data_IF_401062351447
#
_entry.id   IF_401062351447
#
_cell.length_a   1.000
_cell.length_b   1.000
_cell.length_c   1.000
_cell.angle_alpha   90.00
_cell.angle_beta   90.00
_cell.angle_gamma   90.00
#
_symmetry.space_group_name_H-M   'P 1'
#
loop_
_entity.id
_entity.type
_entity.pdbx_description
1 polymer ?
#
# COMPACT_ATOMS: atom_id res chain seq x y z
N UNK A 1 -10.87 39.13 11.07
CA UNK A 1 -9.97 38.18 10.51
C UNK A 1 -9.21 36.64 11.39
N UNK A 2 -9.20 36.66 12.86
CA UNK A 2 -9.33 35.95 13.52
C UNK A 2 -10.38 34.61 12.98
N UNK A 3 -11.45 35.25 13.13
CA UNK A 3 -12.51 34.17 13.02
C UNK A 3 -12.71 32.87 11.50
N UNK A 4 -12.45 34.09 10.16
CA UNK A 4 -11.95 33.65 8.70
C UNK A 4 -10.89 32.59 8.82
N UNK A 5 -9.89 33.22 9.50
CA UNK A 5 -8.26 32.07 9.38
C UNK A 5 -9.14 30.53 10.29
N UNK A 6 -9.85 30.90 11.27
CA UNK A 6 -9.94 29.78 12.14
C UNK A 6 -11.27 28.46 10.39
N UNK A 7 -12.47 29.15 10.35
CA UNK A 7 -13.22 29.07 9.46
C UNK A 7 -12.31 27.94 8.13
N UNK A 8 -11.34 28.94 7.47
CA UNK A 8 -10.76 28.21 6.46
C UNK A 8 -9.49 26.75 7.18
N UNK A 9 -9.63 27.09 8.31
CA UNK A 9 -8.26 25.37 8.87
C UNK A 9 -9.32 24.57 9.20
N UNK A 10 -10.87 25.47 9.70
CA UNK A 10 -11.73 23.94 9.92
C UNK A 10 -11.86 23.01 8.38
N UNK A 11 -12.38 23.67 7.63
CA UNK A 11 -12.42 23.87 6.23
C UNK A 11 -10.97 22.25 5.83
N UNK A 12 -10.01 22.86 5.61
CA UNK A 12 -8.46 22.14 5.33
C UNK A 12 -8.89 21.45 6.02
N UNK A 13 -9.09 21.42 7.60
CA UNK A 13 -8.88 19.59 7.94
C UNK A 13 -10.41 19.20 7.93
N UNK A 14 -11.13 18.98 7.32
CA UNK A 14 -12.30 18.55 6.66
C UNK A 14 -11.83 17.81 5.52
N UNK A 15 -10.92 18.27 5.09
CA UNK A 15 -10.75 18.18 3.34
C UNK A 15 -9.37 17.24 3.49
N UNK A 16 -8.61 17.09 4.21
CA UNK A 16 -7.71 16.43 4.83
C UNK A 16 -8.52 14.71 5.65
N UNK A 17 -9.37 14.51 6.19
CA UNK A 17 -9.46 13.55 7.11
C UNK A 17 -10.73 13.06 5.61
N UNK A 18 -11.35 13.92 4.94
CA UNK A 18 -12.24 13.23 3.67
C UNK A 18 -11.04 12.42 3.21
N UNK A 19 -9.90 13.00 2.56
CA UNK A 19 -8.80 12.24 1.88
C UNK A 19 -8.43 10.81 2.43
N UNK A 20 -8.37 11.29 4.11
CA UNK A 20 -7.99 9.45 4.50
C UNK A 20 -9.06 8.57 4.25
N UNK A 21 -10.12 9.36 4.60
CA UNK A 21 -11.29 8.44 4.45
C UNK A 21 -11.67 7.81 3.25
N UNK A 22 -11.49 8.50 2.47
CA UNK A 22 -11.82 7.69 1.16
C UNK A 22 -10.18 6.84 1.03
N UNK A 23 -9.18 6.92 1.30
CA UNK A 23 -8.28 5.72 1.27
C UNK A 23 -8.80 4.60 2.13
N UNK A 24 -9.14 5.00 2.99
CA UNK A 24 -9.05 3.21 4.07
C UNK A 24 -10.11 3.33 3.44
N UNK A 25 -11.51 3.59 3.47
CA UNK A 25 -12.70 3.11 3.07
C UNK A 25 -12.27 2.14 1.19
N UNK A 26 -12.09 2.93 0.63
CA UNK A 26 -11.64 1.91 -0.64
C UNK A 26 -10.83 0.94 -0.32
N UNK A 27 -9.73 0.86 0.30
CA UNK A 27 -8.63 0.25 0.47
C UNK A 27 -9.27 -1.12 1.40
N UNK A 28 -9.95 -1.18 1.99
CA UNK A 28 -10.71 -2.32 2.80
C UNK A 28 -11.63 -3.00 2.35
N UNK A 29 -12.89 -2.42 1.23
CA UNK A 29 -12.93 -3.20 0.40
C UNK A 29 -12.31 -4.55 -0.29
N UNK A 30 -10.75 -4.30 -0.62
CA UNK A 30 -9.92 -4.75 -1.60
C UNK A 30 -9.31 -5.47 -0.56
N UNK A 31 -9.23 -5.92 0.37
CA UNK A 31 -8.25 -6.92 1.33
C UNK A 31 -9.18 -8.01 1.22
N UNK A 32 -8.49 -9.13 0.93
CA UNK A 32 -9.10 -10.55 1.18
C UNK A 32 -8.87 -11.20 2.29
N UNK A 33 -9.87 -11.36 2.95
CA UNK A 33 -10.14 -12.15 4.24
C UNK A 33 -9.42 -13.72 3.95
N UNK A 34 -9.41 -14.18 2.97
CA UNK A 34 -8.89 -15.72 2.48
C UNK A 34 -7.57 -15.57 1.98
N UNK A 35 -6.53 -16.58 1.57
CA UNK A 35 -5.53 -16.66 0.49
C UNK A 35 -5.67 -16.91 -0.42
N UNK A 36 -6.96 -17.12 -0.92
CA UNK A 36 -8.07 -17.66 -2.00
C UNK A 36 -7.87 -16.10 -3.65
N UNK A 37 -6.68 -16.29 -4.31
CA UNK A 37 -6.67 -15.86 -5.33
C UNK A 37 -7.89 -15.30 -6.54
N UNK A 38 -8.47 -14.67 -7.46
CA UNK A 38 -9.30 -15.09 -8.24
C UNK A 38 -8.05 -15.19 -9.11
N UNK A 39 -8.59 -16.34 -9.90
CA UNK A 39 -7.76 -17.29 -11.21
C UNK A 39 -6.89 -16.49 -12.05
N UNK A 40 -7.46 -15.25 -12.60
CA UNK A 40 -7.23 -14.72 -13.55
C UNK A 40 -5.98 -13.52 -13.52
N UNK A 41 -5.65 -13.30 -11.73
CA UNK A 41 -4.37 -12.89 -10.99
C UNK A 41 -3.11 -13.64 -11.23
N UNK A 42 -2.34 -13.18 -11.92
CA UNK A 42 -0.94 -13.94 -11.93
C UNK A 42 0.38 -13.22 -11.53
N UNK A 43 0.03 -12.11 -10.66
CA UNK A 43 1.15 -11.00 -10.42
C UNK A 43 0.93 -11.10 -8.51
N UNK A 44 1.94 -11.46 -7.88
CA UNK A 44 1.90 -10.66 -6.33
C UNK A 44 3.10 -9.90 -6.04
N UNK A 45 2.47 -8.39 -6.04
CA UNK A 45 3.11 -7.42 -5.68
C UNK A 45 4.10 -7.74 -3.73
N UNK A 46 4.98 -7.91 -3.12
CA UNK A 46 5.11 -8.14 -2.06
C UNK A 46 5.80 -6.26 -1.90
N UNK A 47 5.30 -5.66 -0.96
CA UNK A 47 6.16 -4.27 -0.80
C UNK A 47 6.95 -4.38 0.03
N UNK A 48 8.25 -3.30 -0.41
CA UNK A 48 9.71 -3.44 0.28
C UNK A 48 9.25 -2.61 2.03
N UNK A 49 10.21 -2.58 2.69
CA UNK A 49 10.10 -1.80 4.15
C UNK A 49 11.34 -1.13 4.62
N UNK A 50 11.07 0.22 5.04
CA UNK A 50 12.14 0.52 5.30
C UNK A 50 12.02 1.31 6.45
N UNK A 51 13.20 0.77 7.68
CA UNK A 51 12.78 1.58 9.25
C UNK A 51 13.98 1.59 9.98
N UNK A 52 14.07 2.46 10.90
CA UNK A 52 15.53 2.80 11.37
C UNK A 52 16.18 1.52 12.33
N UNK A 53 14.76 0.12 12.70
CA UNK A 53 15.74 -0.72 13.12
C UNK A 53 14.93 -1.98 11.63
N UNK A 54 16.70 -2.49 11.90
CA UNK A 54 16.75 -3.57 10.80
C UNK A 54 16.20 -4.62 10.89
N UNK A 55 16.19 -5.15 12.60
CA UNK A 55 15.58 -6.66 12.67
C UNK A 55 14.17 -6.47 12.41
N UNK A 56 13.12 -5.21 12.51
CA UNK A 56 11.70 -5.07 12.16
C UNK A 56 11.93 -5.18 10.76
N UNK A 57 12.69 -4.29 10.20
CA UNK A 57 12.56 -4.84 9.07
C UNK A 57 12.67 -6.00 8.07
N UNK A 58 13.41 -6.72 8.65
CA UNK A 58 13.72 -8.04 8.03
C UNK A 58 12.90 -8.83 8.49
N UNK A 59 12.26 -8.99 9.82
CA UNK A 59 10.77 -10.11 10.24
C UNK A 59 9.54 -9.57 9.00
N UNK A 60 9.28 -8.09 9.01
CA UNK A 60 8.13 -7.76 8.53
C UNK A 60 8.23 -7.65 7.17
N UNK A 61 9.46 -8.26 6.44
CA UNK A 61 9.69 -8.87 5.22
C UNK A 61 9.93 -9.99 5.07
N UNK A 62 10.15 -10.78 5.76
CA UNK A 62 10.18 -12.05 6.09
C UNK A 62 8.79 -12.80 5.69
N UNK A 63 7.81 -12.21 7.05
CA UNK A 63 6.11 -12.13 6.88
C UNK A 63 5.61 -11.78 6.36
N UNK A 64 5.51 -10.89 5.52
CA UNK A 64 5.07 -10.67 3.92
C UNK A 64 5.46 -11.54 2.89
N UNK A 65 6.56 -11.95 2.52
CA UNK A 65 7.54 -13.16 1.79
C UNK A 65 6.74 -14.77 2.16
N UNK A 66 6.82 -14.67 3.70
CA UNK A 66 5.89 -16.47 3.49
C UNK A 66 4.55 -15.97 3.48
N UNK A 67 4.11 -14.87 3.71
CA UNK A 67 2.57 -14.99 3.25
C UNK A 67 2.33 -15.00 1.49
N UNK A 68 3.30 -14.34 0.85
CA UNK A 68 3.28 -14.60 -0.66
C UNK A 68 3.63 -15.49 -1.45
N UNK A 69 4.71 -16.58 -0.32
CA UNK A 69 4.67 -17.87 -1.18
C UNK A 69 3.37 -18.79 -0.82
N UNK A 70 3.28 -18.52 0.71
CA UNK A 70 1.79 -19.48 0.70
C UNK A 70 0.57 -18.98 -0.07
N UNK A 71 0.22 -17.94 -0.75
CA UNK A 71 -0.67 -17.46 -1.49
C UNK A 71 -0.66 -18.13 -2.84
N UNK A 72 0.85 -17.88 -3.30
CA UNK A 72 0.83 -18.75 -4.49
C UNK A 72 1.05 -20.30 -4.34
N UNK A 73 1.12 -20.71 -3.09
CA UNK A 73 1.41 -22.54 -3.14
C UNK A 73 -0.19 -22.83 -3.35
N UNK A 74 -1.17 -22.23 -2.30
CA UNK A 74 -2.96 -22.14 -2.33
C UNK A 74 -3.50 -21.87 -3.92
N UNK A 75 -2.28 -21.07 -4.45
CA UNK A 75 -3.05 -21.00 -5.94
C UNK A 75 -2.67 -21.86 -6.85
N UNK A 76 -1.68 -23.02 -6.47
CA UNK A 76 -1.27 -23.52 -7.58
C UNK A 76 0.29 -23.60 -7.99
N UNK A 77 0.71 -22.25 -7.44
CA UNK A 77 2.20 -22.08 -7.89
C UNK A 77 2.23 -21.53 -9.46
N UNK A 78 1.54 -20.95 -9.69
CA UNK A 78 1.07 -20.19 -11.08
C UNK A 78 1.58 -18.20 -10.96
N UNK A 79 1.75 -17.97 -9.93
CA UNK A 79 1.78 -16.46 -9.98
C UNK A 79 3.29 -16.08 -9.66
N UNK A 80 3.68 -15.14 -10.25
CA UNK A 80 4.99 -14.29 -9.96
C UNK A 80 4.99 -13.81 -9.15
N UNK A 81 6.37 -13.89 -8.62
CA UNK A 81 6.39 -12.78 -6.86
C UNK A 81 6.93 -11.67 -7.37
N UNK A 82 6.86 -10.49 -6.68
CA UNK A 82 7.44 -9.30 -7.64
C UNK A 82 7.96 -8.50 -6.09
N UNK A 83 9.00 -8.68 -5.65
CA UNK A 83 9.24 -8.34 -4.27
C UNK A 83 10.30 -6.40 -4.28
N UNK A 84 9.53 -5.95 -3.63
CA UNK A 84 10.27 -4.17 -3.74
C UNK A 84 11.21 -4.41 -2.86
N UNK A 85 12.87 -4.55 -3.21
CA UNK A 85 13.94 -4.83 -2.38
C UNK A 85 14.16 -3.47 -1.40
N UNK A 86 13.75 -2.17 -2.01
CA UNK A 86 14.15 -1.21 -1.77
C UNK A 86 12.93 -0.45 -0.49
N UNK A 87 12.05 -0.91 -0.96
CA UNK A 87 10.94 -0.11 0.30
C UNK A 87 10.63 1.24 0.67
N UNK A 88 11.37 1.68 -0.53
CA UNK A 88 11.05 3.34 -0.22
C UNK A 88 10.01 4.47 -0.13
N UNK A 89 9.18 3.43 -1.29
CA UNK A 89 8.44 4.68 -1.17
C UNK A 89 7.19 3.36 -2.19
N UNK A 90 6.10 3.31 -1.80
CA UNK A 90 4.70 2.40 -2.04
C UNK A 90 4.22 3.08 -3.42
N UNK A 91 4.23 4.25 -3.50
CA UNK A 91 4.11 5.12 -4.58
C UNK A 91 4.88 4.60 -6.60
N UNK A 92 5.91 4.55 -5.60
CA UNK A 92 7.11 4.01 -6.34
C UNK A 92 7.34 3.14 -7.53
N UNK A 93 6.78 1.54 -5.95
CA UNK A 93 6.49 0.04 -6.08
C UNK A 93 5.01 0.14 -7.50
N UNK A 94 4.15 0.51 -7.03
CA UNK A 94 2.60 0.41 -7.99
C UNK A 94 3.43 1.61 -9.28
N UNK A 95 3.79 2.71 -9.42
CA UNK A 95 4.26 3.35 -10.43
C UNK A 95 5.10 2.32 -11.49
N UNK A 96 6.55 1.49 -10.54
CA UNK A 96 6.96 0.72 -12.30
C UNK A 96 5.95 -0.94 -12.36
N UNK A 97 5.26 -1.39 -11.27
CA UNK A 97 4.22 -2.29 -11.57
C UNK A 97 3.56 -1.75 -13.03
N UNK A 98 3.22 -0.43 -13.04
CA UNK A 98 2.19 0.03 -13.86
C UNK A 98 2.71 0.45 -14.83
N UNK A 99 3.92 1.17 -15.09
CA UNK A 99 4.75 1.81 -16.19
C UNK A 99 5.61 0.86 -16.57
N UNK A 100 6.44 0.18 -15.85
CA UNK A 100 7.32 -0.92 -16.45
C UNK A 100 6.73 -2.20 -16.54
N UNK A 101 6.37 -2.86 -16.17
CA UNK A 101 6.06 -4.21 -15.80
C UNK A 101 4.63 -4.18 -16.80
N UNK A 102 4.13 -3.52 -16.84
CA UNK A 102 2.86 -3.07 -17.54
C UNK A 102 1.72 -4.38 -17.06
N UNK A 103 1.52 -3.85 -15.62
CA UNK A 103 1.11 -4.99 -14.70
C UNK A 103 -0.74 -4.33 -14.76
N UNK A 104 -1.31 -5.21 -15.35
CA UNK A 104 -3.17 -5.02 -15.02
C UNK A 104 -3.78 -5.45 -13.89
N UNK A 105 -3.37 -6.37 -13.12
CA UNK A 105 -3.89 -6.92 -12.27
C UNK A 105 -2.48 -7.58 -11.27
N UNK A 106 -3.36 -7.36 -9.74
CA UNK A 106 -2.29 -8.02 -9.05
C UNK A 106 -2.77 -8.19 -7.42
N UNK A 107 -2.28 -8.97 -6.91
CA UNK A 107 -2.17 -8.83 -5.44
C UNK A 107 -1.34 -8.24 -4.55
N UNK A 108 -1.34 -7.42 -3.65
CA UNK A 108 -0.33 -6.86 -2.64
C UNK A 108 -0.59 -7.43 -1.24
N UNK A 109 0.69 -7.63 -1.05
CA UNK A 109 1.26 -8.04 0.18
C UNK A 109 1.75 -7.08 0.80
N UNK A 110 1.33 -6.62 2.11
CA UNK A 110 1.65 -5.99 3.11
C UNK A 110 1.10 -5.69 4.26
N UNK A 111 1.18 -5.15 5.33
CA UNK A 111 0.86 -5.21 6.51
C UNK A 111 -0.63 -4.50 6.13
N UNK A 112 -1.62 -4.74 7.75
CA UNK A 112 -2.77 -4.41 7.36
C UNK A 112 -3.05 -3.01 7.37
N UNK A 113 -2.09 -2.13 7.92
CA UNK A 113 -2.10 -0.65 7.81
C UNK A 113 -1.54 0.17 7.07
N UNK A 114 -0.77 -0.84 5.70
CA UNK A 114 -0.11 -0.39 5.07
C UNK A 114 -1.34 -0.45 3.74
N UNK A 115 -2.03 -0.98 3.66
CA UNK A 115 -3.07 -1.90 2.68
C UNK A 115 -3.92 -1.04 2.14
N UNK A 116 -4.44 -0.21 2.97
CA UNK A 116 -5.43 1.34 2.24
C UNK A 116 -4.82 1.84 0.81
N UNK A 117 -3.32 2.12 1.29
CA UNK A 117 -3.15 2.94 0.79
C UNK A 117 -2.43 2.66 -0.60
N UNK A 118 -2.07 1.44 -0.32
CA UNK A 118 -1.00 0.52 -1.66
C UNK A 118 -2.45 0.06 -2.73
N UNK A 119 -3.49 -0.35 -2.20
CA UNK A 119 -4.66 -0.74 -2.77
C UNK A 119 -5.21 0.54 -3.83
N UNK A 120 -5.42 1.78 -2.98
CA UNK A 120 -5.83 3.04 -3.44
C UNK A 120 -5.30 3.61 -4.78
N UNK A 121 -3.40 3.04 -4.23
CA UNK A 121 -2.84 3.88 -5.36
C UNK A 121 -3.16 3.02 -6.56
N UNK A 122 -2.94 1.91 -6.71
CA UNK A 122 -3.12 0.84 -7.39
C UNK A 122 -4.32 0.83 -8.61
N UNK A 123 -5.36 1.16 -7.69
CA UNK A 123 -7.04 1.78 -8.39
C UNK A 123 -6.45 3.29 -9.34
N UNK A 124 -6.11 4.17 -8.87
CA UNK A 124 -5.56 5.34 -9.38
C UNK A 124 -4.58 5.22 -10.24
N UNK A 125 -3.64 4.05 -10.28
CA UNK A 125 -3.02 3.83 -11.54
C UNK A 125 -3.51 2.69 -12.88
N UNK A 126 -5.05 2.36 -12.51
CA UNK A 126 -5.66 1.59 -13.20
C UNK A 126 -4.78 0.40 -13.32
N UNK A 127 -4.80 -0.28 -12.35
CA UNK A 127 -4.31 -1.65 -12.08
C UNK A 127 -5.58 -2.49 -10.48
N UNK A 128 -5.94 -3.42 -11.45
CA UNK A 128 -7.28 -4.29 -10.78
C UNK A 128 -6.27 -5.04 -9.65
N UNK A 129 -6.32 -4.06 -8.49
CA UNK A 129 -5.05 -4.72 -7.21
C UNK A 129 -6.77 -5.28 -6.18
N UNK A 130 -6.05 -6.42 -5.09
CA UNK A 130 -6.73 -7.30 -4.06
C UNK A 130 -5.19 -7.39 -3.22
N UNK A 131 -5.82 -7.03 -2.25
CA UNK A 131 -4.64 -6.71 -0.54
C UNK A 131 -4.80 -8.21 0.24
N UNK A 132 -3.79 -8.92 0.75
CA UNK A 132 -3.82 -9.72 1.88
C UNK A 132 -2.64 -9.56 2.72
N UNK A 133 -3.23 -9.26 4.08
CA UNK A 133 -2.59 -9.35 5.36
C UNK A 133 -1.70 -9.93 5.28
N UNK A 134 -0.11 -9.40 6.12
CA UNK A 134 1.10 -10.28 6.00
C UNK A 134 1.26 -10.09 7.62
N UNK A 135 -0.11 -9.59 8.70
CA UNK A 135 0.66 -9.31 9.97
C UNK A 135 1.17 -10.95 10.87
N UNK A 136 1.81 -11.45 11.00
CA UNK A 136 1.85 -13.06 11.40
C UNK A 136 2.18 -12.64 12.79
N UNK A 137 2.96 -11.42 13.06
CA UNK A 137 3.57 -11.03 14.64
C UNK A 137 2.99 -9.94 15.13
N UNK A 138 3.24 -9.36 16.24
CA UNK A 138 3.04 -7.91 16.45
C UNK A 138 4.69 -7.39 16.38
N UNK A 139 4.83 -6.17 15.89
CA UNK A 139 6.05 -5.27 15.85
C UNK A 139 5.99 -4.58 16.68
N UNK A 140 7.25 -4.19 17.42
CA UNK A 140 7.66 -2.96 17.91
C UNK A 140 7.75 -1.69 17.18
N UNK A 141 7.11 -0.40 17.79
CA UNK A 141 7.21 0.59 16.84
C UNK A 141 6.31 0.90 15.36
N UNK A 142 5.29 -0.44 15.57
CA UNK A 142 3.99 0.13 15.36
C UNK A 142 3.67 1.33 15.24
N UNK A 143 3.46 2.04 16.09
CA UNK A 143 3.01 3.54 16.47
C UNK A 143 3.50 4.97 15.14
N UNK A 144 5.08 4.28 15.28
CA UNK A 144 5.94 5.48 14.71
C UNK A 144 5.86 5.04 13.18
N UNK A 145 5.28 3.67 12.58
CA UNK A 145 4.64 3.38 11.11
C UNK A 145 3.32 3.99 10.73
N UNK A 146 2.59 3.62 11.98
CA UNK A 146 0.81 4.02 12.26
C UNK A 146 1.48 6.37 11.23
N UNK A 147 2.01 6.70 12.35
CA UNK A 147 2.08 8.37 12.24
C UNK A 147 2.45 8.75 10.92
N UNK A 148 3.97 8.10 10.04
CA UNK A 148 4.57 8.20 9.02
C UNK A 148 2.99 7.59 7.93
N UNK A 149 2.24 6.82 7.91
CA UNK A 149 1.05 6.33 7.53
C UNK A 149 0.12 7.47 6.69
N UNK A 150 -0.17 8.08 7.91
CA UNK A 150 -1.19 8.78 8.02
C UNK A 150 -0.27 10.37 7.08
N UNK A 151 0.94 10.87 7.16
CA UNK A 151 1.31 11.26 6.48
C UNK A 151 1.85 10.93 4.76
N UNK A 152 2.05 9.78 4.66
CA UNK A 152 2.20 9.21 3.61
C UNK A 152 0.83 9.18 2.33
N UNK A 153 -0.42 9.11 3.30
CA UNK A 153 -1.87 8.64 2.83
C UNK A 153 -2.05 10.47 2.20
N UNK A 154 -1.68 11.56 2.62
CA UNK A 154 -1.98 12.64 2.45
C UNK A 154 -1.19 12.89 1.01
N UNK A 155 0.40 12.26 1.26
CA UNK A 155 1.28 12.96 0.20
C UNK A 155 0.58 12.22 -0.80
N UNK A 156 0.44 11.06 -0.76
CA UNK A 156 0.28 9.89 -2.08
C UNK A 156 -1.07 10.35 -2.77
N UNK A 157 -1.85 10.49 -1.95
CA UNK A 157 -3.22 10.78 -2.46
C UNK A 157 -3.07 12.15 -3.67
N UNK A 158 -1.94 13.07 -2.79
CA UNK A 158 -2.08 14.15 -3.93
C UNK A 158 -1.33 13.71 -5.47
N UNK A 159 -0.29 13.10 -4.92
CA UNK A 159 0.33 12.26 -6.12
C UNK A 159 -0.53 11.77 -7.69
N UNK A 160 -1.59 10.86 -6.70
CA UNK A 160 -1.74 10.16 -7.29
C UNK A 160 -3.70 11.35 -8.24
N UNK A 161 -4.00 11.41 -7.75
CA UNK A 161 -5.04 12.69 -8.09
C UNK A 161 -4.63 14.19 -8.69
N UNK A 162 -3.28 14.71 -8.67
CA UNK A 162 -2.96 16.00 -8.49
C UNK A 162 -2.07 15.83 -9.42
N UNK A 163 -0.54 15.67 -9.05
CA UNK A 163 0.44 16.26 -9.87
C UNK A 163 1.11 15.12 -10.67
N UNK A 164 0.74 13.46 -10.33
CA UNK A 164 0.97 12.74 -11.25
C UNK A 164 2.62 12.19 -11.57
N UNK A 165 3.37 12.95 -10.20
CA UNK A 165 4.48 12.48 -10.62
C UNK A 165 5.17 11.27 -11.65
N UNK A 166 6.11 11.35 -12.41
CA UNK A 166 6.63 10.11 -13.04
C UNK A 166 8.05 9.81 -12.34
N UNK A 167 8.49 8.67 -12.25
CA UNK A 167 9.53 8.69 -10.98
C UNK A 167 10.96 8.61 -11.69
N UNK A 168 11.46 9.41 -11.11
CA UNK A 168 13.23 9.83 -11.50
C UNK A 168 14.02 9.55 -10.82
N UNK A 169 14.63 8.58 -11.95
CA UNK A 169 15.71 8.14 -11.77
C UNK A 169 16.99 8.68 -10.65
#
# INVERSE_FOLDING_TARGET
>A
MIIFILILAFFAMITVLLMIDTVQSYGARKILKNKKVPCNIKNILVLGIKSKNKEVDNEMLADRLITAIEVNKENGNECTILLDKSGVSTYDSIYWAKEVFHIESMIIITNEHHLPRALYLAEKMGINAYGIKSDLRDYDDIEVYRDRELFAQIKDFVYVNILKPKHKK
#
